data_IF_655279931494
#
_entry.id   IF_655279931494
#
_cell.length_a   1.000
_cell.length_b   1.000
_cell.length_c   1.000
_cell.angle_alpha   90.00
_cell.angle_beta   90.00
_cell.angle_gamma   90.00
#
_symmetry.space_group_name_H-M   'P 1'
#
loop_
_entity.id
_entity.type
_entity.pdbx_description
1 polymer ?
#
# COMPACT_ATOMS: atom_id res chain seq x y z
N UNK A 1 -12.04 -22.42 34.75
CA UNK A 1 -12.92 -21.36 33.67
C UNK A 1 -12.27 -19.74 33.65
N UNK A 2 -11.46 -19.28 32.99
CA UNK A 2 -10.56 -18.42 32.88
C UNK A 2 -11.32 -17.47 31.88
N UNK A 3 -11.95 -16.13 32.05
CA UNK A 3 -12.77 -15.54 31.69
C UNK A 3 -11.41 -14.87 30.74
N UNK A 4 -11.61 -14.92 29.44
CA UNK A 4 -10.53 -14.25 28.15
C UNK A 4 -11.11 -12.88 28.00
N UNK A 5 -10.86 -11.76 29.26
CA UNK A 5 -11.14 -10.21 28.51
C UNK A 5 -10.21 -10.55 27.16
N UNK A 6 -11.25 -10.41 26.12
CA UNK A 6 -10.79 -9.66 25.37
C UNK A 6 -10.69 -7.85 25.60
N UNK A 7 -8.78 -7.45 25.83
CA UNK A 7 -9.11 -6.44 26.12
C UNK A 7 -9.54 -5.52 24.55
N UNK A 8 -10.91 -4.81 24.42
CA UNK A 8 -11.36 -3.81 23.24
C UNK A 8 -10.58 -2.39 23.35
N UNK A 9 -9.69 -2.23 23.60
CA UNK A 9 -9.30 -0.96 23.84
C UNK A 9 -8.03 -0.58 22.69
N UNK A 10 -8.10 -0.69 21.34
CA UNK A 10 -7.51 0.01 20.25
C UNK A 10 -7.52 -0.78 19.18
N UNK A 11 -8.61 -0.09 18.64
CA UNK A 11 -8.62 -0.97 17.19
C UNK A 11 -7.26 -0.17 16.55
N UNK A 12 -6.32 -1.18 15.39
CA UNK A 12 -5.19 -0.91 14.89
C UNK A 12 -5.57 0.04 13.78
N UNK A 13 -4.67 1.17 14.21
CA UNK A 13 -4.90 1.91 12.98
C UNK A 13 -4.12 2.19 12.03
N UNK A 14 -4.38 1.88 10.67
CA UNK A 14 -3.42 2.08 9.51
C UNK A 14 -3.36 3.54 8.66
N UNK A 15 -2.42 3.58 8.22
CA UNK A 15 -2.23 4.54 7.47
C UNK A 15 -2.16 4.39 5.82
N UNK A 16 -3.03 4.36 4.91
CA UNK A 16 -2.60 4.34 3.74
C UNK A 16 -2.18 5.33 2.72
N UNK A 17 -0.45 5.29 2.38
CA UNK A 17 0.18 6.30 1.54
C UNK A 17 -0.39 6.06 -0.17
N UNK A 18 -1.23 7.57 -0.63
CA UNK A 18 -1.46 7.24 -1.93
C UNK A 18 -0.84 8.31 -2.82
N UNK A 19 -0.46 7.53 -3.84
CA UNK A 19 -0.10 8.94 -4.97
C UNK A 19 -1.02 9.59 -5.99
N UNK A 20 -2.32 9.11 -5.49
CA UNK A 20 -3.51 9.85 -6.26
C UNK A 20 -4.29 9.02 -7.32
N UNK A 21 -3.45 7.71 -7.69
CA UNK A 21 -3.19 7.07 -8.93
C UNK A 21 -5.12 5.97 -8.00
N UNK A 22 -6.02 6.16 -8.80
CA UNK A 22 -7.26 5.13 -7.83
C UNK A 22 -7.06 3.69 -8.25
N UNK A 23 -6.20 3.17 -9.12
CA UNK A 23 -6.06 1.57 -8.94
C UNK A 23 -4.91 1.55 -7.72
N UNK A 24 -3.90 2.22 -7.54
CA UNK A 24 -2.79 2.56 -6.23
C UNK A 24 -4.08 2.21 -4.86
N UNK A 25 -4.77 2.93 -5.16
CA UNK A 25 -5.92 3.31 -3.74
C UNK A 25 -6.31 2.06 -3.38
N UNK A 26 -7.02 2.11 -4.79
CA UNK A 26 -8.31 0.44 -4.81
C UNK A 26 -7.22 -0.83 -4.33
N UNK A 27 -6.26 -1.19 -4.43
CA UNK A 27 -5.43 -1.96 -3.68
C UNK A 27 -5.01 -1.88 -2.52
N UNK A 28 -4.74 -0.56 -1.81
CA UNK A 28 -4.23 -0.60 -0.72
C UNK A 28 -5.60 -0.43 0.60
N UNK A 29 -6.68 -0.16 -0.14
CA UNK A 29 -8.20 -0.88 0.39
C UNK A 29 -7.94 -2.10 0.67
N UNK A 30 -8.08 -2.82 -0.32
CA UNK A 30 -8.16 -4.03 -0.33
C UNK A 30 -7.85 -4.61 0.71
N UNK A 31 -6.01 -4.70 0.57
CA UNK A 31 -5.21 -5.23 1.90
C UNK A 31 -5.73 -4.84 3.27
N UNK A 32 -6.42 -3.47 3.38
CA UNK A 32 -7.40 -3.06 4.46
C UNK A 32 -8.40 -4.17 4.75
N UNK A 33 -9.21 -3.92 4.08
CA UNK A 33 -10.78 -4.81 3.69
C UNK A 33 -10.29 -6.33 4.78
N UNK A 34 -9.04 -7.08 3.72
CA UNK A 34 -8.33 -8.64 4.19
C UNK A 34 -8.13 -8.16 5.17
N UNK A 35 -7.14 -7.40 5.99
CA UNK A 35 -7.33 -7.15 7.77
C UNK A 35 -8.23 -6.85 8.63
N UNK A 36 -9.20 -6.38 8.14
CA UNK A 36 -10.50 -6.41 8.79
C UNK A 36 -11.28 -7.21 9.21
N UNK A 37 -11.23 -8.49 8.08
CA UNK A 37 -11.73 -9.54 8.19
C UNK A 37 -10.83 -10.83 9.57
N UNK A 38 -10.04 -10.14 9.81
CA UNK A 38 -9.03 -10.82 10.69
C UNK A 38 -8.95 -10.12 12.00
N UNK A 39 -8.95 -9.00 12.04
CA UNK A 39 -9.01 -8.27 13.39
C UNK A 39 -9.35 -6.84 13.31
N UNK A 40 -9.59 -5.81 14.39
CA UNK A 40 -10.23 -4.87 14.46
C UNK A 40 -9.19 -3.73 14.11
N UNK A 41 -9.49 -2.77 12.77
CA UNK A 41 -8.52 -2.20 12.28
C UNK A 41 -9.97 -1.10 11.44
N UNK A 42 -9.05 0.01 11.54
CA UNK A 42 -9.66 1.78 10.52
C UNK A 42 -8.63 1.87 9.76
N UNK A 43 -8.64 2.74 9.12
CA UNK A 43 -7.65 3.03 8.31
C UNK A 43 -8.58 4.68 7.68
N UNK A 44 -7.16 5.48 7.31
CA UNK A 44 -7.03 6.48 6.52
C UNK A 44 -6.14 6.97 5.38
N UNK A 45 -6.76 7.28 4.13
CA UNK A 45 -6.12 7.67 3.49
C UNK A 45 -5.45 9.17 3.38
N UNK A 46 -3.98 8.88 2.71
CA UNK A 46 -3.26 10.35 2.93
C UNK A 46 -2.82 10.71 1.70
N UNK A 47 -3.07 11.59 1.04
CA UNK A 47 -2.56 11.78 -0.80
C UNK A 47 -1.14 12.38 -0.67
N UNK A 48 -0.01 11.73 -1.85
CA UNK A 48 1.10 12.28 -1.72
C UNK A 48 1.04 13.76 -1.90
N UNK A 49 1.68 14.34 -1.67
CA UNK A 49 1.94 16.16 -2.41
C UNK A 49 3.48 16.47 -2.26
N UNK A 50 4.27 16.20 -2.99
CA UNK A 50 5.73 16.88 -3.36
C UNK A 50 6.07 18.06 -3.08
N UNK A 51 6.62 19.02 -2.33
CA UNK A 51 7.16 20.43 -2.15
C UNK A 51 7.71 20.78 -3.37
N UNK A 52 8.04 20.36 -3.83
CA UNK A 52 9.28 20.74 -4.88
C UNK A 52 8.45 20.20 -6.65
N UNK A 53 7.03 20.20 -7.20
CA UNK A 53 6.55 19.62 -8.25
C UNK A 53 6.99 19.77 -9.37
N UNK A 54 7.83 20.63 -9.72
CA UNK A 54 8.83 20.91 -11.13
C UNK A 54 9.86 20.22 -11.14
N UNK A 55 10.41 19.42 -9.83
CA UNK A 55 11.79 18.92 -9.51
C UNK A 55 11.29 17.32 -9.75
N UNK A 56 10.36 17.08 -9.51
CA UNK A 56 9.41 15.57 -9.55
C UNK A 56 10.37 14.50 -9.95
N UNK A 57 10.70 14.63 -11.41
CA UNK A 57 11.60 13.59 -12.80
C UNK A 57 13.07 13.31 -11.99
N UNK A 58 13.35 14.35 -11.64
CA UNK A 58 14.75 14.15 -11.25
C UNK A 58 14.98 13.81 -9.97
N UNK A 59 13.78 14.18 -8.97
CA UNK A 59 14.22 13.81 -7.84
C UNK A 59 14.05 12.41 -7.63
N UNK A 60 12.79 11.54 -8.50
CA UNK A 60 12.57 10.44 -8.41
C UNK A 60 13.80 9.11 -8.74
N UNK A 61 15.14 9.53 -9.51
CA UNK A 61 15.93 8.90 -9.64
C UNK A 61 16.65 8.75 -8.29
N UNK A 62 17.17 10.31 -8.02
CA UNK A 62 17.92 10.60 -6.49
C UNK A 62 17.35 10.02 -5.54
N UNK A 63 15.84 9.75 -5.21
CA UNK A 63 15.30 9.03 -3.89
C UNK A 63 15.87 7.31 -4.33
N UNK A 64 15.71 7.43 -5.01
CA UNK A 64 15.96 5.58 -5.99
C UNK A 64 17.70 5.36 -5.19
N UNK A 65 18.24 6.25 -5.64
CA UNK A 65 19.39 6.01 -5.09
C UNK A 65 19.79 6.55 -4.04
N UNK A 66 18.86 7.43 -2.82
CA UNK A 66 19.13 7.63 -1.64
C UNK A 66 18.52 5.91 -0.74
N UNK A 67 17.71 5.10 -1.42
CA UNK A 67 16.78 4.35 -0.87
C UNK A 67 17.94 2.88 -0.75
N UNK A 68 18.74 2.69 -1.81
CA UNK A 68 19.94 1.75 -1.58
C UNK A 68 20.43 1.83 -0.60
N UNK A 69 20.94 3.09 -0.10
CA UNK A 69 21.63 3.42 1.72
C UNK A 69 20.55 3.77 2.54
N UNK A 70 19.64 3.17 2.65
CA UNK A 70 18.93 3.54 3.22
C UNK A 70 18.59 3.89 5.13
N UNK A 71 19.25 5.23 5.53
CA UNK A 71 19.21 4.42 6.79
C UNK A 71 18.33 6.07 7.55
N UNK A 72 18.77 6.61 8.51
CA UNK A 72 17.71 7.94 9.26
C UNK A 72 17.73 8.77 8.92
N UNK A 73 19.51 9.28 8.28
CA UNK A 73 19.81 10.69 7.88
C UNK A 73 18.88 10.08 6.16
N UNK A 74 19.59 9.76 5.45
CA UNK A 74 19.10 9.53 4.02
C UNK A 74 17.04 9.45 4.45
N UNK A 75 16.66 8.78 5.18
CA UNK A 75 15.11 8.96 5.39
C UNK A 75 14.35 10.04 5.77
N UNK A 76 15.31 10.84 6.45
CA UNK A 76 14.34 12.36 6.99
C UNK A 76 14.72 12.84 5.58
N UNK A 77 15.85 13.06 4.71
CA UNK A 77 16.03 13.60 3.30
C UNK A 77 14.99 13.14 2.30
N UNK A 78 14.45 12.01 2.46
CA UNK A 78 13.15 11.56 1.49
C UNK A 78 12.11 12.30 1.88
N UNK A 79 11.68 11.88 3.20
CA UNK A 79 10.57 12.56 4.24
C UNK A 79 10.24 13.82 3.81
N UNK A 80 12.01 14.93 4.26
CA UNK A 80 12.35 16.13 3.77
C UNK A 80 11.48 16.60 2.77
N UNK A 81 11.15 15.83 1.38
CA UNK A 81 10.51 16.15 -0.33
C UNK A 81 9.19 16.30 -0.38
N UNK A 82 8.53 15.95 0.73
CA UNK A 82 7.00 15.61 0.59
C UNK A 82 6.67 16.49 1.69
N UNK A 83 5.16 17.15 1.57
CA UNK A 83 4.26 17.83 2.21
C UNK A 83 4.44 17.03 4.20
N UNK A 84 4.62 17.55 4.98
CA UNK A 84 4.50 16.80 6.57
C UNK A 84 2.83 15.84 6.60
N UNK A 85 3.49 14.70 6.62
CA UNK A 85 2.43 13.75 7.43
C UNK A 85 2.20 13.38 8.91
N UNK A 86 1.32 13.48 9.36
CA UNK A 86 1.18 13.14 10.75
C UNK A 86 0.89 11.50 10.71
N UNK A 87 2.07 10.83 11.84
CA UNK A 87 2.10 9.54 11.03
C UNK A 87 1.76 8.77 13.24
N UNK A 88 2.16 10.07 13.87
CA UNK A 88 2.59 9.36 15.49
C UNK A 88 1.22 8.44 16.05
N UNK A 89 -0.02 8.40 15.44
CA UNK A 89 -0.93 7.47 16.09
C UNK A 89 -1.08 6.55 14.89
N UNK A 90 -0.57 5.58 14.13
CA UNK A 90 -0.89 4.56 12.62
C UNK A 90 0.22 3.31 13.52
N UNK A 91 -0.15 2.45 13.65
CA UNK A 91 0.11 1.38 13.74
C UNK A 91 1.15 0.69 12.46
N UNK A 92 0.01 0.65 11.55
CA UNK A 92 0.64 -0.37 10.13
C UNK A 92 0.75 1.06 9.00
N UNK A 93 1.42 0.91 8.13
CA UNK A 93 1.54 1.73 6.60
C UNK A 93 1.25 0.82 5.34
N UNK A 94 0.33 0.81 4.73
CA UNK A 94 -0.12 0.56 3.40
C UNK A 94 0.03 1.62 2.30
N UNK A 95 0.65 1.21 1.11
CA UNK A 95 1.09 1.67 0.08
C UNK A 95 0.82 0.66 -1.15
N UNK A 96 0.57 1.50 -2.15
CA UNK A 96 1.12 0.36 -3.79
C UNK A 96 1.71 1.64 -4.75
N UNK A 97 2.26 0.99 -5.78
CA UNK A 97 2.37 1.69 -6.57
C UNK A 97 4.17 2.32 -6.52
N UNK A 98 4.50 2.45 -7.37
CA UNK A 98 6.19 3.40 -7.12
C UNK A 98 6.42 4.36 -6.90
N UNK A 99 5.60 5.23 -7.11
CA UNK A 99 5.51 7.18 -6.25
C UNK A 99 5.92 6.68 -5.05
N UNK A 100 4.80 5.98 -4.03
CA UNK A 100 5.02 6.06 -2.71
C UNK A 100 6.05 4.88 -1.61
N UNK A 101 6.47 4.15 -2.69
CA UNK A 101 7.20 3.09 -2.17
C UNK A 101 8.82 3.93 -1.53
N UNK A 102 9.74 4.79 -1.89
CA UNK A 102 10.29 5.25 -0.99
C UNK A 102 10.08 6.37 0.01
N UNK A 103 8.94 6.78 0.23
CA UNK A 103 8.47 7.31 1.62
C UNK A 103 7.77 6.18 2.04
N UNK A 104 7.31 5.37 1.49
CA UNK A 104 6.66 4.14 2.79
C UNK A 104 8.05 3.80 3.49
N UNK A 105 8.94 3.13 2.68
CA UNK A 105 10.06 2.94 3.51
C UNK A 105 10.88 3.97 4.44
N UNK A 106 10.67 5.24 3.48
CA UNK A 106 11.06 5.95 4.79
C UNK A 106 10.59 6.54 6.34
N UNK A 107 9.32 6.35 5.99
CA UNK A 107 8.20 6.74 6.94
C UNK A 107 8.38 5.70 7.95
N UNK A 108 8.10 4.42 7.55
CA UNK A 108 8.66 3.20 8.19
C UNK A 108 9.32 2.87 9.19
N UNK A 109 10.89 3.40 8.71
CA UNK A 109 12.00 3.10 9.56
C UNK A 109 12.23 4.12 10.54
N UNK A 110 11.46 6.04 10.12
CA UNK A 110 11.65 6.71 11.10
C UNK A 110 11.14 6.83 12.41
N UNK A 111 10.11 6.21 12.05
CA UNK A 111 9.10 6.08 13.11
C UNK A 111 9.21 4.67 13.90
N UNK A 112 9.68 3.41 13.01
CA UNK A 112 9.49 2.68 13.88
C UNK A 112 7.91 1.56 13.30
N UNK A 113 7.32 1.63 12.07
CA UNK A 113 5.95 1.72 12.09
C UNK A 113 6.39 0.20 10.88
N UNK A 114 5.77 -0.61 11.37
CA UNK A 114 5.67 -2.06 10.08
C UNK A 114 5.30 -1.44 8.66
N UNK A 115 5.21 -1.29 7.67
CA UNK A 115 4.83 -1.03 6.42
C UNK A 115 4.66 -2.41 4.80
N UNK A 116 3.30 -2.28 4.71
CA UNK A 116 3.16 -2.80 3.55
C UNK A 116 3.32 -1.69 1.99
N UNK A 117 4.31 -2.62 1.45
CA UNK A 117 4.15 -2.07 0.03
C UNK A 117 3.56 -3.05 -1.05
N UNK A 118 2.39 -2.70 -2.11
CA UNK A 118 1.99 -3.31 -3.50
C UNK A 118 3.14 -2.58 -4.92
N UNK A 119 3.05 -3.90 -5.78
CA UNK A 119 3.73 -3.34 -6.73
C UNK A 119 5.18 -3.64 -6.81
N UNK A 120 5.55 -3.40 -8.12
CA UNK A 120 6.94 -3.58 -9.00
C UNK A 120 7.94 -2.74 -8.11
N UNK A 121 9.10 -3.56 -7.33
CA UNK A 121 10.44 -2.68 -6.74
C UNK A 121 10.88 -1.44 -7.57
N UNK A 122 10.68 -1.16 -8.97
CA UNK A 122 11.88 -0.27 -9.34
C UNK A 122 12.92 -0.05 -8.64
N UNK A 123 13.72 -0.99 -8.62
CA UNK A 123 14.97 -0.73 -7.86
C UNK A 123 15.50 -0.27 -6.61
N UNK A 124 13.76 -0.59 -5.77
CA UNK A 124 14.02 -0.01 -4.55
C UNK A 124 13.79 -1.47 -3.51
N UNK A 125 14.87 -2.09 -2.84
CA UNK A 125 15.06 -3.48 -2.11
C UNK A 125 13.73 -3.71 -1.51
N UNK A 126 13.03 -5.17 -1.47
CA UNK A 126 12.02 -5.40 -0.44
C UNK A 126 12.49 -5.82 1.01
N UNK A 127 13.63 -5.79 1.21
CA UNK A 127 14.25 -5.60 2.57
C UNK A 127 14.17 -4.28 3.49
N UNK A 128 13.11 -3.56 2.53
CA UNK A 128 12.94 -1.91 3.20
C UNK A 128 11.45 -2.20 3.14
N UNK A 129 10.55 -2.93 3.58
CA UNK A 129 9.05 -3.19 3.56
C UNK A 129 9.13 -4.71 4.98
N UNK A 130 8.24 -4.47 5.93
CA UNK A 130 8.21 -5.38 6.45
C UNK A 130 7.28 -6.63 5.73
N UNK A 131 6.26 -6.03 4.78
CA UNK A 131 6.02 -6.86 3.98
C UNK A 131 6.14 -6.47 2.44
N UNK A 132 6.66 -6.46 1.35
CA UNK A 132 6.60 -6.16 0.04
C UNK A 132 5.47 -7.37 -1.10
N UNK A 133 4.10 -7.07 -1.19
CA UNK A 133 3.75 -7.82 -2.23
C UNK A 133 3.98 -7.29 -3.76
N UNK A 134 4.10 -8.37 -4.50
CA UNK A 134 4.20 -8.24 -5.89
C UNK A 134 3.57 -9.53 -6.72
N UNK A 135 3.46 -9.47 -7.66
CA UNK A 135 2.90 -10.43 -8.49
C UNK A 135 4.00 -11.39 -9.13
N UNK A 136 4.92 -11.32 -8.79
CA UNK A 136 6.47 -11.64 -8.77
C UNK A 136 7.28 -11.90 -8.26
N UNK A 137 8.25 -12.99 -8.31
CA UNK A 137 9.20 -12.97 -7.50
C UNK A 137 10.82 -12.10 -7.80
N UNK A 138 10.90 -10.73 -7.55
CA UNK A 138 11.57 -10.27 -7.68
C UNK A 138 13.21 -10.13 -6.66
N UNK A 139 12.96 -10.46 -5.80
CA UNK A 139 14.09 -10.97 -4.75
C UNK A 139 13.89 -12.18 -3.73
N UNK A 140 15.19 -12.39 -3.34
CA UNK A 140 15.02 -13.94 -2.23
C UNK A 140 14.44 -13.58 -0.51
N UNK A 141 14.80 -12.13 -0.77
CA UNK A 141 14.34 -10.98 0.80
C UNK A 141 12.80 -11.85 1.44
N UNK A 142 12.83 -12.26 2.12
CA UNK A 142 12.07 -13.00 3.35
C UNK A 142 10.37 -11.86 3.19
N UNK A 143 10.53 -10.47 2.58
CA UNK A 143 9.45 -9.86 2.68
C UNK A 143 8.80 -9.65 1.36
N UNK A 144 9.43 -10.25 0.34
CA UNK A 144 8.86 -10.35 -1.10
C UNK A 144 7.92 -11.41 -0.97
N UNK A 145 6.80 -10.85 -0.73
CA UNK A 145 5.67 -12.39 -1.04
C UNK A 145 4.83 -11.99 -2.05
N UNK A 146 4.91 -13.28 -3.16
CA UNK A 146 4.52 -13.11 -4.24
C UNK A 146 2.42 -13.86 -3.81
N UNK A 147 1.53 -12.76 -4.70
CA UNK A 147 -0.07 -12.85 -4.56
C UNK A 147 -0.08 -13.53 -6.30
N UNK A 148 -1.26 -14.04 -6.05
CA UNK A 148 -1.83 -14.58 -7.15
C UNK A 148 -2.71 -13.66 -7.66
N UNK A 149 -3.44 -13.19 -6.99
CA UNK A 149 -4.62 -12.24 -7.51
C UNK A 149 -4.66 -10.66 -6.57
N UNK A 150 -4.77 -10.09 -7.47
CA UNK A 150 -4.39 -8.57 -7.05
C UNK A 150 -5.32 -8.19 -5.86
N UNK A 151 -5.16 -7.44 -4.55
CA UNK A 151 -6.36 -7.08 -3.55
C UNK A 151 -6.58 -5.36 -3.91
N UNK A 152 -8.05 -5.38 -4.01
CA UNK A 152 -8.88 -4.62 -4.73
C UNK A 152 -10.24 -4.31 -3.63
N UNK A 153 -10.35 -3.04 -3.81
CA UNK A 153 -11.47 -2.34 -2.37
C UNK A 153 -12.51 -2.94 -2.69
N UNK A 154 -13.28 -3.87 -3.56
CA UNK A 154 -14.56 -4.72 -3.68
C UNK A 154 -14.38 -6.09 -3.46
N UNK A 155 -15.55 -6.71 -2.19
CA UNK A 155 -15.93 -7.65 -1.44
C UNK A 155 -16.64 -8.33 -1.82
N UNK A 156 -16.98 -9.17 -1.93
CA UNK A 156 -18.00 -10.63 -2.31
C UNK A 156 -19.48 -9.99 -2.12
N UNK A 157 -19.05 -9.55 -0.59
CA UNK A 157 -20.30 -8.94 0.17
C UNK A 157 -20.62 -7.22 0.03
N UNK A 158 -19.68 -6.63 -0.69
CA UNK A 158 -20.18 -5.61 -1.38
C UNK A 158 -20.85 -5.51 -2.55
N UNK A 159 -20.96 -6.60 -3.39
CA UNK A 159 -21.42 -6.92 -4.90
C UNK A 159 -22.73 -7.32 -4.37
N UNK A 160 -23.61 -6.27 -5.25
CA UNK A 160 -25.35 -6.25 -5.37
C UNK A 160 -25.06 -6.93 -6.42
N UNK A 161 -25.93 -9.02 -6.01
CA UNK A 161 -25.66 -10.14 -7.10
C UNK A 161 -27.25 -9.09 -7.72
N UNK A 162 -26.97 -8.78 -8.91
CA UNK A 162 -28.10 -8.49 -9.70
C UNK A 162 -28.24 -9.74 -10.34
N UNK A 163 -29.79 -9.95 -10.08
CA UNK A 163 -30.44 -11.14 -10.15
C UNK A 163 -30.78 -11.33 -11.72
N UNK A 164 -29.93 -11.41 -12.68
CA UNK A 164 -30.09 -11.43 -14.10
C UNK A 164 -30.05 -13.27 -13.92
N UNK A 165 -30.89 -13.29 -14.73
CA UNK A 165 -31.01 -14.53 -15.09
C UNK A 165 -30.38 -15.04 -16.36
N UNK A 166 -28.94 -15.11 -15.85
CA UNK A 166 -27.74 -15.31 -17.56
C UNK A 166 -27.97 -16.68 -17.76
N UNK A 167 -28.05 -17.36 -18.73
CA UNK A 167 -27.66 -18.53 -19.61
C UNK A 167 -26.22 -18.32 -19.61
N UNK A 168 -25.57 -19.11 -18.94
CA UNK A 168 -23.95 -19.36 -19.43
C UNK A 168 -23.92 -18.93 -21.05
N UNK A 169 -24.46 -20.06 -21.97
CA UNK A 169 -24.31 -19.61 -23.51
C UNK A 169 -24.21 -18.62 -24.03
N UNK A 170 -24.77 -17.84 -23.69
CA UNK A 170 -25.70 -16.76 -24.89
C UNK A 170 -24.82 -15.26 -24.58
N UNK A 171 -23.63 -15.43 -23.45
CA UNK A 171 -23.01 -13.85 -23.40
C UNK A 171 -21.35 -13.87 -23.47
N UNK A 172 -21.01 -12.79 -23.99
CA UNK A 172 -19.84 -12.52 -23.65
C UNK A 172 -19.39 -11.10 -23.17
N UNK A 173 -18.92 -12.02 -21.66
CA UNK A 173 -18.50 -10.61 -21.17
C UNK A 173 -16.91 -9.86 -21.28
N UNK A 174 -17.17 -9.04 -21.68
CA UNK A 174 -16.27 -7.79 -22.28
C UNK A 174 -15.62 -7.00 -20.84
N UNK A 175 -14.76 -7.02 -20.08
CA UNK A 175 -14.40 -6.78 -19.27
C UNK A 175 -13.20 -5.24 -19.95
N UNK A 176 -13.64 -3.81 -19.47
CA UNK A 176 -13.03 -2.74 -20.08
C UNK A 176 -11.98 -2.64 -19.27
N UNK A 177 -11.13 -2.52 -18.70
CA UNK A 177 -10.31 -2.04 -17.52
C UNK A 177 -9.92 -0.45 -18.03
N UNK A 178 -10.23 0.67 -16.81
CA UNK A 178 -9.83 1.72 -17.27
C UNK A 178 -8.40 2.40 -17.27
N UNK A 179 -8.37 3.91 -17.43
CA UNK A 179 -7.54 4.49 -18.11
C UNK A 179 -6.30 3.87 -16.95
N UNK A 180 -5.20 2.85 -16.47
CA UNK A 180 -5.04 2.80 -15.26
C UNK A 180 -2.98 2.59 -15.89
N UNK A 181 -2.25 2.22 -16.94
CA UNK A 181 -1.30 1.71 -17.42
C UNK A 181 -0.43 3.09 -18.58
N UNK A 182 -0.08 3.87 -17.71
CA UNK A 182 0.51 4.92 -18.37
C UNK A 182 1.88 4.66 -18.15
#
# INVERSE_FOLDING_TARGET
MIPYFLNIENAMRILILSDGIPGHVNQSIGICHMLQGETNCTFEVHELAWKLHFLRSPLKIFIRFLCSFLNTFTANLIQGLFKPIMVQDFDLIVAAGGNTMALNAAVGLIHKIPNIQLGSPRGIPSRLFSVHLTSEKFDDHPSNIVFDITPNKYSPSNCSRASINFHPQDFILLLIGGDGIG
#
